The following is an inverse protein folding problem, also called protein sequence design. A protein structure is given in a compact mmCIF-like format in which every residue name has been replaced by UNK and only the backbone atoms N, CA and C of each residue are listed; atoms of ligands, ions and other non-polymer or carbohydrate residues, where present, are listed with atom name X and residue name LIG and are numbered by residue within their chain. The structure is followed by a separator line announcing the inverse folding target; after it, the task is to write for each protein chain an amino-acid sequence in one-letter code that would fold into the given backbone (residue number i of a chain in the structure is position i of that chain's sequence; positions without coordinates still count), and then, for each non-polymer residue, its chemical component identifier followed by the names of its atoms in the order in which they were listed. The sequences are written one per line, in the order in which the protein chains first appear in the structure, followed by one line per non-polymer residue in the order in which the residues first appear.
data_IF_592910678001
#
_entry.id   IF_592910678001
#
_cell.length_a   1.000
_cell.length_b   1.000
_cell.length_c   1.000
_cell.angle_alpha   90.00
_cell.angle_beta   90.00
_cell.angle_gamma   90.00
#
_symmetry.space_group_name_H-M   'P 1'
#
loop_
_entity.id
_entity.type
_entity.pdbx_description
1 polymer ?
#
# COMPACT_ATOMS: atom_id res chain seq x y z
N UNK A 1 40.36 -40.53 0.33
CA UNK A 1 39.93 -39.99 1.59
C UNK A 1 38.73 -39.47 1.65
N UNK A 2 37.80 -40.37 1.75
CA UNK A 2 36.17 -39.52 1.66
C UNK A 2 35.85 -40.22 2.89
N UNK A 3 36.27 -40.70 3.96
CA UNK A 3 35.53 -41.20 5.39
C UNK A 3 34.35 -40.43 6.16
N UNK A 4 35.47 -39.04 6.37
CA UNK A 4 34.70 -37.87 7.10
C UNK A 4 33.31 -37.21 7.47
N UNK A 5 33.11 -37.08 5.85
CA UNK A 5 31.57 -36.68 5.77
C UNK A 5 30.59 -38.06 5.90
N UNK A 6 30.92 -39.23 5.92
CA UNK A 6 29.79 -40.01 5.85
C UNK A 6 29.73 -40.74 7.36
N UNK A 7 30.98 -40.78 8.70
CA UNK A 7 30.74 -40.61 9.67
C UNK A 7 30.03 -39.18 10.48
N UNK A 8 30.31 -37.91 10.06
CA UNK A 8 29.72 -37.16 10.24
C UNK A 8 28.40 -37.30 10.45
N UNK A 9 27.84 -37.57 8.94
CA UNK A 9 26.66 -38.05 8.81
C UNK A 9 26.00 -38.90 10.19
N UNK A 10 25.63 -40.07 10.24
CA UNK A 10 25.77 -41.27 10.67
C UNK A 10 25.93 -40.59 12.19
N UNK A 11 27.16 -39.89 12.81
CA UNK A 11 26.80 -39.53 14.41
C UNK A 11 25.91 -38.37 14.31
N UNK A 12 25.62 -37.64 13.48
CA UNK A 12 24.29 -36.85 13.88
C UNK A 12 22.89 -37.21 13.55
N UNK A 13 22.33 -38.49 12.66
CA UNK A 13 21.55 -39.42 12.81
C UNK A 13 21.29 -39.81 14.19
N UNK A 14 22.22 -40.42 14.80
CA UNK A 14 22.21 -41.07 16.23
C UNK A 14 21.59 -40.12 17.24
N UNK A 15 22.43 -38.70 16.58
CA UNK A 15 22.20 -37.32 17.88
C UNK A 15 20.37 -37.08 18.27
N UNK A 16 20.33 -37.01 16.57
CA UNK A 16 18.68 -36.75 16.09
C UNK A 16 17.51 -37.48 17.25
N UNK A 17 18.42 -39.18 16.59
CA UNK A 17 17.12 -40.44 17.49
C UNK A 17 17.19 -40.20 18.99
N UNK A 18 18.39 -39.48 19.48
CA UNK A 18 18.70 -39.78 20.67
C UNK A 18 18.04 -38.69 21.72
N UNK A 19 17.87 -37.33 21.17
CA UNK A 19 16.96 -36.12 21.37
C UNK A 19 16.29 -35.56 21.03
N UNK A 20 15.10 -36.51 20.77
CA UNK A 20 13.86 -36.13 19.55
C UNK A 20 13.42 -35.07 20.66
N UNK A 21 13.42 -34.09 20.22
CA UNK A 21 12.82 -32.79 20.91
C UNK A 21 12.26 -32.06 19.84
N UNK A 22 10.67 -31.91 19.40
CA UNK A 22 9.97 -31.47 18.89
C UNK A 22 10.33 -29.49 19.24
N UNK A 23 10.53 -28.68 18.32
CA UNK A 23 10.55 -27.89 18.76
C UNK A 23 9.14 -27.16 19.29
N UNK A 24 8.95 -26.20 19.93
CA UNK A 24 7.32 -25.52 20.19
C UNK A 24 7.08 -24.52 19.20
N UNK A 25 7.94 -24.07 18.44
CA UNK A 25 7.85 -23.34 17.06
C UNK A 25 8.55 -23.59 15.93
N UNK A 26 7.97 -24.22 14.93
CA UNK A 26 8.89 -24.65 14.08
C UNK A 26 9.72 -23.64 13.04
N UNK A 27 10.95 -23.86 12.61
CA UNK A 27 11.63 -22.48 12.08
C UNK A 27 10.51 -22.50 10.56
N UNK A 28 10.96 -21.67 9.94
CA UNK A 28 9.99 -21.24 8.59
C UNK A 28 9.96 -22.25 7.60
N UNK A 29 11.06 -22.76 7.29
CA UNK A 29 11.45 -24.00 6.50
C UNK A 29 10.64 -25.20 6.99
N UNK A 30 11.07 -25.80 8.08
CA UNK A 30 10.23 -26.82 8.92
C UNK A 30 9.38 -26.84 8.38
N UNK A 31 8.34 -25.63 8.93
CA UNK A 31 6.70 -25.05 8.34
C UNK A 31 6.91 -25.26 7.34
N UNK A 32 6.96 -24.33 6.32
CA UNK A 32 6.80 -24.61 5.07
C UNK A 32 7.23 -25.67 4.54
N UNK A 33 7.67 -26.77 5.29
CA UNK A 33 7.54 -27.77 4.17
C UNK A 33 6.45 -28.93 4.97
N UNK A 34 6.28 -28.84 6.06
CA UNK A 34 5.27 -29.67 6.68
C UNK A 34 6.10 -30.80 7.70
N UNK A 35 7.16 -30.41 8.00
CA UNK A 35 8.00 -31.22 8.90
C UNK A 35 8.12 -31.07 10.07
N UNK A 36 8.08 -32.27 11.12
CA UNK A 36 8.48 -31.42 12.49
C UNK A 36 10.00 -31.14 12.12
N UNK A 37 9.95 -29.94 12.93
CA UNK A 37 11.12 -29.25 13.36
C UNK A 37 11.64 -29.52 15.12
N UNK A 38 12.81 -30.48 14.36
CA UNK A 38 13.58 -30.96 15.45
C UNK A 38 14.75 -29.93 16.25
N UNK A 39 14.91 -30.07 17.27
CA UNK A 39 16.07 -29.29 18.01
C UNK A 39 17.33 -29.81 18.05
N UNK A 40 18.27 -29.65 17.56
CA UNK A 40 19.56 -30.20 18.07
C UNK A 40 20.29 -29.44 19.61
N UNK A 41 20.88 -30.77 20.10
CA UNK A 41 20.77 -30.24 21.72
C UNK A 41 22.81 -29.79 21.98
N UNK A 42 23.52 -29.51 20.79
CA UNK A 42 24.52 -28.70 20.83
C UNK A 42 24.40 -27.86 19.64
N UNK A 43 23.53 -27.17 19.22
CA UNK A 43 23.11 -26.11 18.73
C UNK A 43 21.53 -25.24 18.91
N UNK A 44 21.72 -24.45 19.94
CA UNK A 44 20.35 -24.50 20.72
C UNK A 44 19.70 -22.78 19.50
N UNK A 45 20.18 -22.57 18.19
CA UNK A 45 19.57 -22.29 17.25
C UNK A 45 19.11 -22.71 16.18
N UNK A 46 19.60 -24.53 15.95
CA UNK A 46 19.27 -24.97 14.55
C UNK A 46 18.83 -26.46 14.67
N UNK A 47 17.25 -26.13 14.01
CA UNK A 47 17.33 -27.77 13.63
C UNK A 47 18.34 -28.85 13.19
N UNK A 48 17.51 -29.93 12.88
CA UNK A 48 17.94 -31.03 12.37
C UNK A 48 18.29 -30.74 11.24
N UNK A 49 17.42 -30.52 10.47
CA UNK A 49 17.15 -30.26 8.91
C UNK A 49 18.21 -29.52 8.30
N UNK A 50 17.83 -28.32 8.90
CA UNK A 50 19.08 -27.01 8.56
C UNK A 50 20.54 -27.52 9.10
N UNK A 51 20.54 -27.99 9.99
CA UNK A 51 21.91 -28.66 10.24
C UNK A 51 22.46 -29.34 9.17
N UNK A 52 21.76 -30.01 8.53
CA UNK A 52 22.01 -31.29 7.84
C UNK A 52 21.95 -30.65 6.31
N UNK A 53 21.71 -29.66 6.18
CA UNK A 53 21.94 -28.86 4.73
C UNK A 53 22.46 -27.38 4.94
N UNK A 54 23.52 -27.54 5.79
CA UNK A 54 23.73 -25.80 6.38
C UNK A 54 23.65 -24.67 6.36
N UNK A 55 22.04 -25.16 6.27
CA UNK A 55 21.55 -23.60 6.01
C UNK A 55 21.28 -22.76 7.38
N UNK A 56 21.13 -21.25 7.20
CA UNK A 56 20.44 -20.44 8.73
C UNK A 56 19.39 -21.35 9.23
N UNK A 57 18.99 -21.45 10.58
CA UNK A 57 17.86 -21.84 10.84
C UNK A 57 16.93 -20.73 11.13
N UNK A 58 16.08 -20.35 10.83
CA UNK A 58 15.43 -18.77 11.27
C UNK A 58 13.94 -19.47 11.91
N UNK A 59 14.28 -19.23 13.43
CA UNK A 59 13.16 -19.88 14.24
C UNK A 59 12.99 -18.68 14.98
N UNK A 60 12.21 -17.97 14.96
CA UNK A 60 11.79 -16.72 15.74
C UNK A 60 10.63 -16.81 17.01
N UNK A 61 10.66 -16.14 17.77
CA UNK A 61 9.97 -16.19 18.96
C UNK A 61 8.31 -15.35 19.10
N UNK A 62 7.44 -16.14 19.44
CA UNK A 62 6.67 -15.28 19.54
C UNK A 62 6.23 -13.59 19.74
N UNK A 63 7.37 -13.68 20.65
CA UNK A 63 7.71 -12.43 21.34
C UNK A 63 8.66 -11.42 20.00
N UNK A 64 9.20 -12.23 19.44
CA UNK A 64 10.05 -11.41 17.78
C UNK A 64 8.94 -10.96 17.00
N UNK A 65 8.35 -12.12 17.02
CA UNK A 65 7.22 -11.96 15.64
C UNK A 65 5.87 -10.20 16.31
N UNK A 66 5.55 -11.17 17.29
CA UNK A 66 4.53 -9.78 17.95
C UNK A 66 5.58 -8.78 17.93
N UNK A 67 6.56 -8.04 18.69
CA UNK A 67 7.61 -6.74 18.23
C UNK A 67 7.88 -6.90 16.53
N UNK A 68 7.65 -7.43 15.83
CA UNK A 68 8.23 -6.97 14.29
C UNK A 68 6.65 -6.70 14.12
N UNK A 69 5.38 -7.28 14.16
CA UNK A 69 4.03 -6.98 14.24
C UNK A 69 3.70 -5.41 14.49
N UNK A 70 3.94 -5.09 15.82
CA UNK A 70 3.26 -3.75 16.36
C UNK A 70 4.46 -3.03 15.52
N UNK A 71 5.82 -2.82 15.23
CA UNK A 71 6.65 -2.28 14.86
C UNK A 71 6.07 -1.84 13.00
N UNK A 72 5.82 -2.79 12.48
CA UNK A 72 5.30 -2.74 10.98
C UNK A 72 3.82 -1.76 11.05
N UNK A 73 3.30 -2.10 12.05
CA UNK A 73 1.72 -1.47 12.50
C UNK A 73 1.89 -0.27 11.96
N UNK A 74 2.99 0.18 13.34
CA UNK A 74 3.20 1.71 13.48
C UNK A 74 3.77 2.19 12.22
N UNK A 75 4.28 1.83 11.37
CA UNK A 75 4.66 2.51 10.11
C UNK A 75 3.84 2.39 9.21
N UNK A 76 2.92 1.57 9.04
CA UNK A 76 1.73 1.73 8.11
C UNK A 76 0.82 2.70 8.66
N UNK A 77 0.58 3.00 10.22
CA UNK A 77 -0.26 3.76 10.35
C UNK A 77 0.08 5.23 10.54
N UNK A 78 1.50 5.21 10.14
CA UNK A 78 2.26 6.67 9.84
C UNK A 78 2.34 6.90 8.30
N UNK A 79 2.30 5.98 7.70
CA UNK A 79 2.26 6.25 5.78
C UNK A 79 0.66 6.52 5.60
N UNK A 80 -0.41 5.90 6.15
CA UNK A 80 -1.59 6.28 6.23
C UNK A 80 -2.03 7.43 6.36
N UNK A 81 -1.14 8.46 7.31
CA UNK A 81 -1.62 9.22 7.61
C UNK A 81 -1.02 10.70 6.37
N UNK A 82 0.32 10.43 6.53
CA UNK A 82 1.01 11.26 5.68
C UNK A 82 0.52 11.21 3.99
N UNK A 83 -0.37 10.17 3.46
CA UNK A 83 -1.06 9.54 2.19
C UNK A 83 -2.18 10.40 2.65
N UNK A 84 -2.95 10.41 3.64
CA UNK A 84 -4.16 11.57 3.78
C UNK A 84 -4.29 12.94 4.33
N UNK A 85 -2.68 13.66 4.22
CA UNK A 85 -2.67 14.48 4.12
C UNK A 85 -2.38 15.22 2.47
N UNK A 86 -1.56 13.89 2.05
CA UNK A 86 -1.23 14.46 0.44
C UNK A 86 -2.43 14.26 -0.45
N UNK A 87 -3.27 13.43 0.04
CA UNK A 87 -4.68 13.52 -0.43
C UNK A 87 -5.28 14.74 -0.50
N UNK A 88 -5.59 15.50 0.21
CA UNK A 88 -6.46 16.47 0.88
C UNK A 88 -5.46 17.57 0.50
N UNK A 89 -4.10 17.92 0.17
CA UNK A 89 -3.48 18.82 -0.66
C UNK A 89 -3.82 18.98 -1.60
N UNK A 90 -4.02 17.73 -2.54
CA UNK A 90 -3.95 17.29 -3.76
C UNK A 90 -5.35 17.90 -4.15
N UNK A 91 -6.66 17.32 -3.28
CA UNK A 91 -7.83 17.73 -3.61
C UNK A 91 -8.30 19.63 -3.34
N UNK A 92 -6.97 20.16 -2.67
CA UNK A 92 -7.58 21.65 -2.30
C UNK A 92 -6.79 22.58 -3.69
N UNK A 93 -5.65 21.44 -4.06
CA UNK A 93 -4.64 22.31 -5.81
C UNK A 93 -5.42 21.99 -6.67
N UNK A 94 -6.16 21.11 -6.92
CA UNK A 94 -7.54 20.49 -7.74
C UNK A 94 -8.50 21.50 -7.81
N UNK A 95 -8.91 21.63 -6.76
CA UNK A 95 -10.17 22.75 -6.54
C UNK A 95 -9.61 23.89 -7.15
N UNK A 96 -8.63 24.74 -6.53
CA UNK A 96 -7.87 25.88 -6.85
C UNK A 96 -7.75 25.92 -8.44
N UNK A 97 -7.04 24.73 -9.40
CA UNK A 97 -7.25 24.55 -10.68
C UNK A 97 -8.42 24.77 -11.42
N UNK A 98 -9.06 23.83 -11.06
CA UNK A 98 -10.42 24.24 -11.50
C UNK A 98 -11.29 25.79 -12.07
N UNK A 99 -10.92 26.02 -11.02
CA UNK A 99 -11.63 27.68 -10.06
C UNK A 99 -10.79 28.70 -10.85
N UNK A 100 -9.11 28.38 -11.27
CA UNK A 100 -8.62 29.23 -12.34
C UNK A 100 -8.67 28.87 -13.67
N UNK A 101 -8.81 27.82 -14.32
CA UNK A 101 -9.20 27.61 -15.56
C UNK A 101 -11.23 28.45 -15.65
N UNK A 102 -11.74 27.99 -14.96
CA UNK A 102 -13.49 28.77 -14.81
C UNK A 102 -13.10 30.04 -15.55
N UNK A 103 -12.50 30.83 -14.53
CA UNK A 103 -11.71 32.37 -14.44
C UNK A 103 -11.17 32.79 -15.79
N UNK A 104 -10.47 31.83 -16.07
CA UNK A 104 -9.63 32.41 -17.50
C UNK A 104 -10.79 32.13 -18.41
N UNK A 105 -11.61 30.76 -18.66
CA UNK A 105 -12.48 30.53 -19.74
C UNK A 105 -13.37 32.24 -19.83
N UNK A 106 -13.94 32.52 -18.20
CA UNK A 106 -14.39 33.60 -18.45
C UNK A 106 -14.45 34.84 -19.10
N UNK A 107 -12.86 35.42 -18.34
CA UNK A 107 -12.07 36.38 -19.21
C UNK A 107 -11.74 35.92 -20.54
N UNK A 108 -11.54 34.69 -21.35
CA UNK A 108 -11.41 34.60 -22.71
C UNK A 108 -12.98 35.07 -23.56
N UNK A 109 -14.37 34.52 -23.33
CA UNK A 109 -15.42 34.75 -23.49
C UNK A 109 -15.67 35.89 -23.30
N UNK A 110 -15.44 37.07 -22.47
CA UNK A 110 -15.84 38.62 -21.97
C UNK A 110 -14.87 39.28 -23.13
N UNK A 111 -13.25 38.81 -23.35
CA UNK A 111 -12.09 39.47 -24.05
C UNK A 111 -13.14 39.30 -25.86
N UNK A 112 -13.23 37.71 -26.03
CA UNK A 112 -13.89 38.03 -27.51
C UNK A 112 -15.01 38.68 -27.63
N UNK A 113 -16.14 38.72 -27.11
CA UNK A 113 -17.36 39.83 -26.77
C UNK A 113 -16.65 40.99 -27.53
N UNK A 114 -15.65 41.90 -26.43
CA UNK A 114 -15.24 43.01 -26.85
C UNK A 114 -14.58 43.15 -28.03
N UNK A 115 -13.77 42.24 -29.03
CA UNK A 115 -13.65 42.19 -30.24
C UNK A 115 -14.21 42.09 -31.10
N UNK A 116 -15.31 41.22 -30.74
CA UNK A 116 -16.49 41.45 -31.98
C UNK A 116 -17.22 42.57 -31.52
N UNK A 117 -17.34 42.99 -30.52
CA UNK A 117 -17.81 44.35 -30.89
C UNK A 117 -17.41 46.05 -31.42
N UNK A 118 -16.16 45.64 -31.10
CA UNK A 118 -15.01 46.62 -32.05
C UNK A 118 -14.71 46.16 -33.53
N UNK A 119 -15.41 45.10 -33.81
CA UNK A 119 -15.55 44.97 -35.64
C UNK A 119 -14.18 44.01 -35.66
N UNK A 120 -12.91 43.39 -35.10
CA UNK A 120 -12.21 42.55 -35.09
C UNK A 120 -12.86 41.22 -35.02
N UNK A 121 -13.10 40.45 -36.16
CA UNK A 121 -13.78 38.74 -36.42
C UNK A 121 -12.23 38.21 -35.93
N UNK A 122 -12.59 37.56 -34.63
CA UNK A 122 -11.83 35.90 -33.51
C UNK A 122 -12.75 35.43 -34.47
N UNK A 123 -11.72 34.19 -34.92
CA UNK A 123 -12.26 33.15 -35.66
C UNK A 123 -12.62 31.98 -34.49
N UNK A 124 -13.47 31.11 -34.23
CA UNK A 124 -14.72 30.78 -33.44
C UNK A 124 -13.71 29.40 -32.87
N UNK A 125 -12.30 29.14 -33.51
CA UNK A 125 -11.57 28.03 -32.88
C UNK A 125 -11.23 28.36 -31.57
N UNK A 126 -11.19 29.59 -31.12
CA UNK A 126 -10.84 30.13 -29.60
C UNK A 126 -11.97 29.61 -28.36
N UNK A 127 -12.90 28.42 -28.79
CA UNK A 127 -14.28 28.50 -28.12
C UNK A 127 -14.65 26.65 -27.92
N UNK A 128 -13.93 26.12 -28.51
CA UNK A 128 -13.74 25.07 -28.84
C UNK A 128 -12.38 24.27 -27.06
N UNK A 129 -13.42 23.89 -26.53
CA UNK A 129 -12.29 22.93 -25.21
C UNK A 129 -11.59 22.17 -26.37
N UNK A 130 -10.34 22.19 -25.55
CA UNK A 130 -9.04 21.52 -25.74
C UNK A 130 -9.27 20.04 -25.46
N UNK A 131 -10.12 19.17 -26.62
CA UNK A 131 -9.85 17.76 -26.49
C UNK A 131 -8.38 17.47 -25.41
N UNK A 132 -8.98 16.30 -24.72
CA UNK A 132 -7.74 15.69 -24.24
C UNK A 132 -6.66 16.58 -23.44
N UNK A 133 -6.62 16.95 -21.84
CA UNK A 133 -5.56 16.88 -21.09
C UNK A 133 -4.73 15.54 -21.04
N UNK A 134 -3.80 15.11 -21.28
CA UNK A 134 -3.24 13.56 -21.48
C UNK A 134 -3.30 13.09 -20.06
N UNK A 135 -3.40 13.73 -18.87
CA UNK A 135 -3.42 13.25 -17.67
C UNK A 135 -4.80 12.47 -17.15
N UNK A 136 -5.59 12.20 -18.22
CA UNK A 136 -6.64 11.17 -17.91
C UNK A 136 -6.28 9.82 -17.82
N UNK A 137 -5.29 9.62 -18.03
CA UNK A 137 -5.02 7.92 -18.43
C UNK A 137 -3.80 7.29 -17.45
N UNK A 138 -3.88 7.77 -16.20
CA UNK A 138 -3.44 7.04 -15.77
C UNK A 138 -4.53 6.65 -14.71
N UNK A 139 -4.24 4.90 -15.47
CA UNK A 139 -4.92 3.52 -14.97
C UNK A 139 -4.28 3.30 -13.68
N UNK A 140 -4.99 4.27 -12.78
CA UNK A 140 -4.37 3.65 -11.55
C UNK A 140 -6.13 2.12 -11.04
N UNK A 141 -5.90 0.99 -11.06
CA UNK A 141 -7.14 0.55 -10.33
C UNK A 141 -6.66 0.40 -8.82
N UNK A 142 -7.72 1.11 -8.50
CA UNK A 142 -8.12 1.68 -7.17
C UNK A 142 -8.99 0.31 -6.47
N UNK A 143 -8.48 -0.13 -5.35
CA UNK A 143 -9.95 -1.46 -5.04
C UNK A 143 -10.96 -0.71 -5.29
N UNK A 144 -11.83 -1.86 -4.69
CA UNK A 144 -13.15 -1.44 -4.49
C UNK A 144 -14.06 -0.31 -3.40
N UNK A 145 -13.27 -0.64 -2.56
CA UNK A 145 -13.07 0.11 -1.13
C UNK A 145 -13.00 1.65 -1.30
N UNK A 146 -11.34 1.59 -2.28
CA UNK A 146 -11.06 3.28 -2.73
C UNK A 146 -12.66 4.35 -3.49
N UNK A 147 -12.92 3.13 -4.48
CA UNK A 147 -14.25 3.77 -5.42
C UNK A 147 -15.13 4.29 -4.18
N UNK A 148 -15.63 3.32 -3.36
CA UNK A 148 -16.86 3.98 -2.23
C UNK A 148 -16.36 5.27 -1.40
N UNK A 149 -15.24 5.11 -0.96
CA UNK A 149 -14.96 6.94 -0.60
C UNK A 149 -14.60 7.98 -1.47
N UNK A 150 -14.25 7.61 -2.60
CA UNK A 150 -14.39 8.42 -3.80
C UNK A 150 -15.86 8.70 -4.21
N UNK A 151 -16.91 7.88 -4.05
CA UNK A 151 -18.11 8.21 -4.86
C UNK A 151 -18.03 9.34 -3.57
N UNK A 152 -18.25 8.49 -2.33
CA UNK A 152 -18.69 9.98 -0.84
C UNK A 152 -17.94 11.19 -0.89
N UNK A 153 -16.92 11.31 -1.55
CA UNK A 153 -16.13 12.86 -1.48
C UNK A 153 -16.69 13.32 -3.14
N UNK A 154 -17.22 12.79 -4.20
CA UNK A 154 -17.96 12.95 -5.04
C UNK A 154 -19.19 13.54 -4.94
N UNK A 155 -19.75 12.77 -4.40
CA UNK A 155 -21.31 13.37 -3.41
C UNK A 155 -20.93 14.47 -2.74
N UNK A 156 -20.14 14.70 -1.77
CA UNK A 156 -19.80 15.94 -1.04
C UNK A 156 -19.72 17.06 -1.40
N UNK A 157 -18.48 16.67 -2.51
CA UNK A 157 -18.60 17.98 -3.72
C UNK A 157 -20.00 18.67 -4.45
N UNK A 158 -20.91 18.02 -5.08
CA UNK A 158 -21.83 17.75 -5.30
C UNK A 158 -22.75 18.45 -4.40
N UNK A 159 -22.80 18.74 -3.12
CA UNK A 159 -24.15 18.59 -2.30
C UNK A 159 -23.91 19.88 -1.45
N UNK A 160 -22.60 20.52 -1.44
CA UNK A 160 -22.07 21.65 -0.37
C UNK A 160 -22.87 23.06 -1.29
N UNK A 161 -23.90 23.12 -1.85
CA UNK A 161 -25.14 24.34 -2.42
C UNK A 161 -26.12 24.34 -1.12
N UNK A 162 -26.35 23.39 -0.37
CA UNK A 162 -27.62 23.10 0.03
C UNK A 162 -27.54 22.73 1.55
N UNK A 163 -27.58 23.81 2.78
CA UNK A 163 -27.36 23.57 3.66
C UNK A 163 -28.39 22.62 4.24
N UNK A 164 -28.30 21.42 4.96
CA UNK A 164 -29.68 20.45 5.58
C UNK A 164 -29.51 21.81 6.87
N UNK A 165 -31.31 22.23 6.93
CA UNK A 165 -31.52 22.49 7.88
C UNK A 165 -31.75 20.98 9.14
N UNK A 166 -31.58 21.42 10.06
CA UNK A 166 -31.37 20.76 11.25
C UNK A 166 -32.80 21.13 11.80
N UNK A 167 -33.78 20.58 11.38
CA UNK A 167 -35.30 20.21 11.95
C UNK A 167 -35.11 19.50 13.18
N UNK A 168 -35.47 20.29 14.31
CA UNK A 168 -36.41 20.22 15.31
C UNK A 168 -37.21 18.77 15.54
N UNK A 169 -37.60 17.84 15.80
CA UNK A 169 -38.62 16.73 16.37
C UNK A 169 -38.51 16.41 17.31
N UNK A 170 -39.27 17.40 18.58
CA UNK A 170 -39.65 16.47 19.72
C UNK A 170 -38.87 15.61 20.54
#
# INVERSE_FOLDING_TARGET
MSSSSASRRLRLVEEIIRYHTPADIPCDRCFESGRPCLIMPNSSLKCAECTRLGRPCVNLSWGALDRTREEYQKKVDADEKLLAEVIARLLRNKKILKQAEERARKKVLCLASELRESGEDVDAQFTAPPLDCPAASIGIAFSPAMWETMGLLDSYVATEGTAPAFGDNS
#
